data_IF_626836192143
#
_entry.id   IF_626836192143
#
_cell.length_a   1.000
_cell.length_b   1.000
_cell.length_c   1.000
_cell.angle_alpha   90.00
_cell.angle_beta   90.00
_cell.angle_gamma   90.00
#
_symmetry.space_group_name_H-M   'P 1'
#
loop_
_entity.id
_entity.type
_entity.pdbx_description
1 polymer ?
#
# COMPACT_ATOMS: atom_id res chain seq x y z
N UNK A 1 10.96 -6.06 24.22
CA UNK A 1 10.42 -7.50 23.91
C UNK A 1 10.22 -6.77 22.34
N UNK A 2 10.09 -7.34 21.52
CA UNK A 2 10.57 -6.69 19.91
C UNK A 2 8.71 -6.78 19.34
N UNK A 3 7.88 -6.86 19.62
CA UNK A 3 6.32 -7.12 19.84
C UNK A 3 5.55 -6.67 18.68
N UNK A 4 6.55 -5.40 17.66
CA UNK A 4 5.67 -4.77 16.71
C UNK A 4 5.83 -5.07 15.22
N UNK A 5 7.05 -6.15 14.80
CA UNK A 5 6.92 -6.68 13.66
C UNK A 5 6.29 -7.61 13.62
N UNK A 6 5.82 -7.97 12.48
CA UNK A 6 4.91 -8.94 12.26
C UNK A 6 5.94 -10.37 11.91
N UNK A 7 6.48 -10.74 13.35
CA UNK A 7 7.29 -12.21 12.97
C UNK A 7 6.77 -13.08 12.09
N UNK A 8 7.57 -13.79 11.43
CA UNK A 8 7.38 -14.55 10.30
C UNK A 8 6.45 -15.86 11.48
N UNK A 9 5.36 -15.79 11.40
CA UNK A 9 4.33 -16.17 12.40
C UNK A 9 3.78 -17.59 11.72
N UNK A 10 4.56 -18.53 10.36
CA UNK A 10 4.42 -19.37 10.05
C UNK A 10 3.17 -19.34 8.87
N UNK A 11 2.93 -18.28 8.88
CA UNK A 11 1.52 -17.87 8.07
C UNK A 11 1.78 -17.61 6.74
N UNK A 12 1.78 -18.82 5.80
CA UNK A 12 2.01 -18.48 4.27
C UNK A 12 1.38 -17.65 3.79
N UNK A 13 2.24 -17.12 3.43
CA UNK A 13 1.05 -15.82 2.36
C UNK A 13 1.00 -16.38 0.87
N UNK A 14 -0.45 -15.76 0.11
CA UNK A 14 -0.37 -16.41 -1.12
C UNK A 14 0.90 -15.56 -2.03
N UNK A 15 0.82 -14.35 -1.48
CA UNK A 15 2.44 -13.54 -2.61
C UNK A 15 3.65 -13.96 -2.40
N UNK A 16 3.82 -14.75 -1.24
CA UNK A 16 5.38 -15.39 -0.72
C UNK A 16 5.12 -16.69 -1.38
N UNK A 17 4.13 -17.43 -1.73
CA UNK A 17 4.19 -18.91 -2.27
C UNK A 17 4.20 -18.70 -3.98
N UNK A 18 4.06 -17.82 -4.33
CA UNK A 18 3.67 -17.51 -5.70
C UNK A 18 4.66 -16.61 -6.38
N UNK A 19 4.64 -15.89 -5.85
CA UNK A 19 6.08 -14.95 -6.43
C UNK A 19 7.45 -15.39 -6.92
N UNK A 20 7.68 -14.82 -7.96
CA UNK A 20 9.16 -14.64 -8.62
C UNK A 20 10.58 -14.61 -7.63
N UNK A 21 11.27 -15.02 -8.05
CA UNK A 21 12.69 -14.82 -7.07
C UNK A 21 12.94 -13.53 -6.94
N UNK A 22 13.40 -13.00 -5.79
CA UNK A 22 13.63 -12.18 -5.40
C UNK A 22 15.11 -11.70 -5.96
N UNK A 23 14.75 -10.45 -6.79
CA UNK A 23 16.63 -10.04 -7.53
C UNK A 23 17.32 -9.46 -6.55
N UNK A 24 17.11 -9.28 -5.23
CA UNK A 24 18.13 -8.68 -3.99
C UNK A 24 18.88 -9.44 -3.70
N UNK A 25 19.75 -10.68 -3.33
CA UNK A 25 20.52 -11.66 -2.76
C UNK A 25 21.94 -11.48 -1.78
N UNK A 26 22.19 -10.07 -1.61
CA UNK A 26 23.17 -9.90 -0.75
C UNK A 26 22.40 -8.76 0.16
N UNK A 27 23.32 -8.96 1.31
CA UNK A 27 23.97 -7.85 2.59
C UNK A 27 24.56 -7.31 2.49
N UNK A 28 24.68 -6.08 3.00
CA UNK A 28 25.10 -5.40 3.41
C UNK A 28 27.02 -5.37 4.11
N UNK A 29 28.08 -5.77 3.89
CA UNK A 29 28.87 -6.34 4.94
C UNK A 29 30.30 -5.69 4.25
N UNK A 30 30.28 -4.41 3.87
CA UNK A 30 31.52 -3.04 3.43
C UNK A 30 31.06 -1.73 3.96
N UNK A 31 31.66 -0.60 3.90
CA UNK A 31 31.25 0.35 4.02
C UNK A 31 31.32 1.29 2.56
N UNK A 32 29.89 1.77 2.40
CA UNK A 32 29.64 2.51 1.16
C UNK A 32 30.12 4.01 1.49
N UNK A 33 30.08 4.29 -0.05
CA UNK A 33 29.30 6.00 0.23
C UNK A 33 28.21 5.88 -1.15
N UNK A 34 27.22 6.63 -1.04
CA UNK A 34 26.11 7.25 -1.95
C UNK A 34 25.60 8.78 -2.43
N UNK A 35 25.27 9.12 -2.95
CA UNK A 35 24.77 10.55 -3.32
C UNK A 35 23.43 10.31 -2.09
N UNK A 36 22.32 9.20 -2.08
CA UNK A 36 21.36 9.00 -1.40
C UNK A 36 20.94 7.87 -0.83
N UNK A 37 21.21 7.76 0.22
CA UNK A 37 20.44 6.64 1.03
C UNK A 37 19.21 6.04 1.04
N UNK A 38 18.33 5.88 0.68
CA UNK A 38 17.22 5.12 0.87
C UNK A 38 17.00 3.53 2.22
N UNK A 39 16.35 3.81 2.60
CA UNK A 39 15.81 3.07 4.32
C UNK A 39 14.61 2.26 3.72
N UNK A 40 14.21 0.94 3.47
CA UNK A 40 12.88 0.26 3.67
C UNK A 40 13.03 0.00 1.78
N UNK A 41 12.45 -1.29 1.53
CA UNK A 41 12.48 -2.13 0.13
C UNK A 41 11.06 -2.02 0.01
N UNK A 42 10.46 -1.00 0.41
CA UNK A 42 8.57 -0.87 -0.15
C UNK A 42 8.87 -0.26 -1.48
N UNK A 43 7.29 -0.01 -2.04
CA UNK A 43 7.34 0.61 -3.05
C UNK A 43 8.01 2.06 -2.94
N UNK A 44 7.68 2.67 -2.18
CA UNK A 44 8.36 4.26 -2.07
C UNK A 44 9.73 4.34 -2.35
N UNK A 45 10.68 3.40 -1.85
CA UNK A 45 11.59 3.26 -0.95
C UNK A 45 12.43 2.59 -2.38
N UNK A 46 11.63 1.75 -3.35
CA UNK A 46 12.17 0.82 -4.35
C UNK A 46 11.83 1.97 -5.74
N UNK A 47 10.92 2.51 -6.01
CA UNK A 47 10.19 3.62 -6.93
C UNK A 47 11.52 4.75 -6.38
N UNK A 48 11.51 5.32 -5.66
CA UNK A 48 13.01 7.03 -5.35
C UNK A 48 14.07 5.97 -5.52
N UNK A 49 14.82 4.64 -5.67
CA UNK A 49 16.17 4.26 -6.10
C UNK A 49 15.51 3.69 -7.32
N UNK A 50 14.96 3.75 -7.93
CA UNK A 50 14.88 3.41 -9.53
C UNK A 50 14.94 5.00 -10.38
N UNK A 51 13.96 5.64 -9.59
CA UNK A 51 14.03 7.06 -10.84
C UNK A 51 15.42 8.10 -10.24
N UNK A 52 15.74 7.69 -9.25
CA UNK A 52 17.03 8.45 -8.47
C UNK A 52 18.41 7.76 -9.83
N UNK A 53 18.42 6.11 -9.78
CA UNK A 53 19.65 5.68 -10.34
C UNK A 53 19.18 6.47 -11.96
N UNK A 54 17.87 6.30 -12.69
CA UNK A 54 17.55 6.56 -13.97
C UNK A 54 18.23 7.98 -14.56
N UNK A 55 18.14 9.34 -13.16
CA UNK A 55 18.96 10.39 -13.13
C UNK A 55 20.62 10.35 -13.24
N UNK A 56 20.97 9.44 -12.89
CA UNK A 56 22.67 8.97 -12.42
C UNK A 56 23.15 9.29 -11.13
N UNK A 57 22.21 9.29 -10.02
CA UNK A 57 22.43 9.73 -8.62
C UNK A 57 22.66 8.40 -8.07
N UNK A 58 24.12 8.39 -7.67
CA UNK A 58 24.46 6.92 -6.59
C UNK A 58 23.80 6.67 -5.13
N UNK A 59 22.93 5.56 -6.30
CA UNK A 59 22.05 5.22 -4.48
C UNK A 59 22.02 3.95 -4.23
N UNK A 60 22.18 3.96 -2.98
CA UNK A 60 22.11 2.45 -2.06
C UNK A 60 20.90 2.59 -1.06
N UNK A 61 20.09 0.87 -1.45
CA UNK A 61 19.16 0.79 -0.64
C UNK A 61 18.90 0.03 0.24
N UNK A 62 18.92 0.21 1.40
CA UNK A 62 18.78 -0.92 2.80
C UNK A 62 17.61 -1.55 3.12
N UNK A 63 17.48 -2.57 2.81
CA UNK A 63 16.22 -3.27 3.65
C UNK A 63 16.51 -4.08 4.66
N UNK A 64 15.67 -4.27 6.06
CA UNK A 64 15.85 -5.11 7.40
C UNK A 64 15.93 -6.65 6.72
N UNK A 65 14.91 -7.13 6.12
CA UNK A 65 14.04 -8.14 5.72
C UNK A 65 14.75 -8.29 4.19
N UNK A 66 13.74 -9.05 3.27
CA UNK A 66 13.82 -9.38 1.92
C UNK A 66 12.62 -8.28 1.06
N UNK A 67 13.07 -7.93 0.22
CA UNK A 67 12.08 -6.97 -0.78
C UNK A 67 10.96 -7.07 -0.56
N UNK A 68 10.26 -6.03 -0.70
CA UNK A 68 8.54 -6.04 -0.24
C UNK A 68 7.79 -6.71 1.42
N UNK A 69 9.09 -7.04 1.60
CA UNK A 69 8.47 -7.67 2.98
C UNK A 69 7.75 -6.99 3.60
N UNK A 70 7.26 -5.83 4.10
CA UNK A 70 6.52 -4.81 4.32
C UNK A 70 4.95 -5.25 3.78
N UNK A 71 4.24 -3.85 4.05
CA UNK A 71 2.95 -4.01 3.61
C UNK A 71 2.36 -4.40 2.19
N UNK A 72 3.98 -3.68 1.46
CA UNK A 72 4.31 -3.74 0.07
C UNK A 72 3.93 -5.36 -0.83
N UNK A 73 4.14 -6.04 -0.07
CA UNK A 73 4.14 -7.47 -0.25
C UNK A 73 3.05 -8.14 0.52
N UNK A 74 2.13 -7.50 1.03
CA UNK A 74 0.75 -8.27 1.65
C UNK A 74 -0.56 -7.38 1.75
N UNK A 75 -0.49 -6.50 0.94
CA UNK A 75 -1.65 -6.11 0.27
C UNK A 75 -2.77 -6.28 -0.28
N UNK A 76 -3.74 -6.22 -0.51
CA UNK A 76 -4.87 -6.94 -1.45
C UNK A 76 -4.48 -6.89 -2.97
N UNK A 77 -3.60 -5.84 -3.46
CA UNK A 77 -2.98 -5.96 -4.93
C UNK A 77 -4.23 -4.77 -5.60
N UNK A 78 -4.27 -4.18 -5.25
CA UNK A 78 -5.73 -3.40 -5.86
C UNK A 78 -4.94 -1.99 -5.83
N UNK A 79 -4.61 -1.39 -7.46
CA UNK A 79 -3.86 -0.39 -7.67
C UNK A 79 -5.12 0.87 -8.02
N UNK A 80 -5.21 1.76 -6.67
CA UNK A 80 -6.15 2.66 -6.87
C UNK A 80 -5.92 3.97 -6.74
N UNK A 81 -6.06 5.24 -7.07
CA UNK A 81 -5.92 6.38 -7.74
C UNK A 81 -6.22 7.33 -6.00
N UNK A 82 -5.78 8.28 -5.86
CA UNK A 82 -6.12 9.07 -4.67
C UNK A 82 -5.67 8.45 -3.30
N UNK A 83 -6.28 9.03 -2.34
CA UNK A 83 -6.49 8.54 -0.96
C UNK A 83 -7.79 8.70 -0.31
N UNK A 84 -8.28 7.70 0.73
CA UNK A 84 -9.17 7.76 1.27
C UNK A 84 -10.43 8.99 1.25
N UNK A 85 -9.80 10.33 1.63
CA UNK A 85 -10.47 11.42 1.53
C UNK A 85 -11.24 12.12 0.72
N UNK A 86 -12.50 12.75 0.57
CA UNK A 86 -12.57 13.17 -0.86
C UNK A 86 -11.63 14.68 -1.20
N UNK A 87 -11.57 14.98 -2.41
CA UNK A 87 -10.55 15.66 -3.12
C UNK A 87 -10.83 17.18 -2.07
N UNK A 88 -12.00 17.78 -1.70
CA UNK A 88 -12.30 18.91 -0.97
C UNK A 88 -12.09 19.01 0.39
N UNK A 89 -12.05 17.60 1.14
CA UNK A 89 -11.66 17.40 2.31
C UNK A 89 -10.10 17.20 2.57
N UNK A 90 -9.29 17.20 1.32
CA UNK A 90 -7.83 17.51 0.99
C UNK A 90 -7.51 18.68 0.88
N UNK A 91 -8.33 19.38 0.42
CA UNK A 91 -8.20 20.68 0.41
C UNK A 91 -8.15 21.72 1.21
N UNK A 92 -9.06 21.78 2.02
CA UNK A 92 -9.61 21.63 3.31
C UNK A 92 -8.44 21.21 4.82
N UNK A 93 -7.69 20.28 4.75
CA UNK A 93 -6.87 19.75 5.64
C UNK A 93 -4.94 20.75 5.14
N UNK A 94 -5.29 20.81 3.89
CA UNK A 94 -4.06 20.98 3.30
C UNK A 94 -3.50 22.34 2.84
N UNK A 95 -4.62 23.29 2.96
CA UNK A 95 -4.98 24.71 2.01
C UNK A 95 -5.62 24.04 0.71
N UNK A 96 -6.15 25.05 -0.24
CA UNK A 96 -6.31 24.83 -1.53
C UNK A 96 -5.74 24.48 -2.56
N UNK A 97 -4.54 25.30 -2.38
CA UNK A 97 -3.04 25.23 -3.44
C UNK A 97 -2.61 24.03 -3.34
N UNK A 98 -1.66 24.05 -1.30
CA UNK A 98 -1.27 22.65 -1.33
C UNK A 98 -2.49 21.16 -1.74
N UNK A 99 -3.75 21.38 -1.33
CA UNK A 99 -4.26 20.25 -1.49
C UNK A 99 -4.68 19.94 -3.16
N UNK A 100 -4.91 20.98 -3.95
CA UNK A 100 -5.59 20.78 -5.22
C UNK A 100 -3.77 19.88 -5.98
N UNK A 101 -2.59 20.34 -5.92
CA UNK A 101 -1.28 19.87 -6.27
C UNK A 101 -1.17 18.54 -5.90
N UNK A 102 -1.42 18.32 -4.55
CA UNK A 102 -1.69 16.92 -3.62
C UNK A 102 -2.52 16.01 -4.54
N UNK A 103 -3.81 16.46 -4.58
CA UNK A 103 -4.98 15.92 -5.07
C UNK A 103 -4.65 15.35 -6.95
N UNK A 104 -4.01 16.46 -7.55
CA UNK A 104 -3.54 16.22 -9.33
C UNK A 104 -1.94 15.29 -8.88
N UNK A 105 -1.17 15.17 -7.99
CA UNK A 105 -0.63 14.07 -8.40
C UNK A 105 -0.99 12.83 -7.83
N UNK A 106 -1.85 12.37 -7.13
CA UNK A 106 -2.25 11.17 -6.84
C UNK A 106 -3.26 10.41 -7.72
N UNK A 107 -4.14 11.73 -8.25
CA UNK A 107 -5.11 11.43 -9.41
C UNK A 107 -4.42 10.60 -10.40
N UNK A 108 -3.58 10.59 -10.84
CA UNK A 108 -2.61 9.59 -11.91
C UNK A 108 -2.05 8.88 -11.73
N UNK A 109 -2.16 8.33 -10.15
CA UNK A 109 -0.94 7.41 -9.93
C UNK A 109 -1.26 5.94 -10.26
N UNK A 110 -2.19 5.30 -10.36
CA UNK A 110 -2.49 4.04 -11.42
C UNK A 110 -1.42 4.24 -12.77
N UNK A 111 -2.19 5.28 -13.49
CA UNK A 111 -1.31 5.41 -14.56
C UNK A 111 0.34 5.26 -14.07
N UNK A 112 0.79 6.19 -13.69
CA UNK A 112 2.28 5.31 -13.53
C UNK A 112 2.73 3.89 -13.14
N UNK A 113 1.90 3.74 -12.25
CA UNK A 113 2.13 1.69 -12.13
C UNK A 113 2.29 0.84 -13.18
N UNK A 114 1.33 1.47 -14.34
CA UNK A 114 0.57 0.62 -15.29
C UNK A 114 1.97 1.35 -16.28
N UNK A 115 2.43 2.16 -16.18
CA UNK A 115 3.43 2.64 -17.51
C UNK A 115 4.71 2.20 -17.01
N UNK A 116 5.16 2.49 -15.21
CA UNK A 116 6.67 1.34 -15.04
C UNK A 116 6.08 -0.55 -15.30
N UNK A 117 5.20 -0.47 -15.18
CA UNK A 117 4.81 -2.52 -15.76
C UNK A 117 5.53 -2.44 -17.06
N UNK A 118 4.96 -1.79 -18.17
CA UNK A 118 4.77 -1.31 -19.76
C UNK A 118 6.46 -1.25 -19.76
N UNK A 119 6.61 -0.28 -19.34
CA UNK A 119 8.09 0.10 -19.35
C UNK A 119 9.58 -0.67 -19.33
N UNK A 120 9.25 -1.71 -18.33
CA UNK A 120 9.89 -2.58 -17.56
C UNK A 120 9.97 -4.23 -17.78
N UNK A 121 8.59 -4.56 -18.52
CA UNK A 121 8.11 -5.71 -18.76
C UNK A 121 7.96 -6.53 -17.17
N UNK A 122 7.43 -5.81 -16.58
CA UNK A 122 7.25 -6.23 -15.02
C UNK A 122 6.15 -7.73 -15.26
N UNK A 123 6.72 -9.01 -14.89
CA UNK A 123 5.86 -9.96 -14.59
C UNK A 123 5.28 -9.97 -13.29
N UNK A 124 3.97 -9.42 -13.28
CA UNK A 124 3.41 -8.76 -11.89
C UNK A 124 1.84 -9.00 -11.49
N UNK A 125 1.19 -10.23 -12.77
CA UNK A 125 0.15 -10.18 -13.05
C UNK A 125 -0.62 -9.30 -13.28
N UNK A 126 -0.37 -7.79 -13.61
CA UNK A 126 -1.20 -6.68 -13.85
C UNK A 126 -2.59 -6.55 -14.96
N UNK A 127 -3.34 -6.01 -14.17
CA UNK A 127 -4.64 -6.26 -14.80
C UNK A 127 -5.33 -5.04 -14.90
N UNK A 128 -5.44 -3.79 -15.70
CA UNK A 128 -5.40 -2.22 -16.00
C UNK A 128 -7.41 -2.88 -16.20
N UNK A 129 -8.16 -3.63 -15.43
CA UNK A 129 -9.47 -3.66 -15.86
C UNK A 129 -10.39 -2.48 -15.18
N UNK A 130 -9.59 -1.95 -14.15
CA UNK A 130 -10.11 -0.98 -13.29
C UNK A 130 -10.48 -1.42 -11.92
N UNK A 131 -11.37 -0.56 -10.99
CA UNK A 131 -11.37 -0.84 -9.82
C UNK A 131 -12.46 -0.54 -9.00
N UNK A 132 -13.38 -0.79 -8.62
CA UNK A 132 -14.97 -0.03 -8.35
C UNK A 132 -15.39 -0.08 -6.74
N UNK A 133 -15.65 0.78 -5.97
CA UNK A 133 -15.73 1.14 -4.69
C UNK A 133 -17.30 1.23 -5.23
N UNK A 134 -17.88 0.14 -4.49
CA UNK A 134 -19.27 -0.27 -4.18
C UNK A 134 -19.78 0.09 -3.33
N UNK A 135 -21.36 0.60 -3.07
CA UNK A 135 -22.09 1.17 -2.33
C UNK A 135 -22.60 -0.08 -1.26
N UNK A 136 -22.28 -0.39 0.15
CA UNK A 136 -23.22 -1.75 0.34
C UNK A 136 -24.25 -1.41 0.37
N UNK A 137 -24.86 0.06 0.70
CA UNK A 137 -26.39 0.48 1.44
C UNK A 137 -26.72 1.95 0.37
N UNK A 138 -28.20 2.21 0.39
CA UNK A 138 -28.73 2.77 -0.31
C UNK A 138 -27.90 4.20 -0.52
N UNK A 139 -28.10 4.73 1.34
CA UNK A 139 -27.82 6.16 1.91
C UNK A 139 -26.21 6.13 1.65
N UNK A 140 -25.34 5.06 1.06
CA UNK A 140 -24.03 5.62 0.62
C UNK A 140 -24.04 6.39 -0.68
N UNK A 141 -24.73 5.96 -1.71
CA UNK A 141 -24.63 6.64 -2.85
C UNK A 141 -24.36 7.91 -2.75
N UNK A 142 -24.89 8.83 -1.71
CA UNK A 142 -24.81 10.29 -2.40
C UNK A 142 -23.38 10.71 -1.53
N UNK A 143 -23.20 10.28 -0.61
CA UNK A 143 -21.29 10.36 -0.19
C UNK A 143 -20.20 10.03 -2.11
N UNK A 144 -20.88 8.65 -2.69
CA UNK A 144 -20.00 8.09 -3.85
C UNK A 144 -20.05 9.00 -4.71
N UNK A 145 -21.59 9.72 -5.08
CA UNK A 145 -21.96 10.99 -5.73
C UNK A 145 -21.11 11.87 -5.61
N UNK A 146 -20.78 12.88 -4.58
CA UNK A 146 -20.27 13.88 -4.16
C UNK A 146 -18.63 13.46 -4.42
N UNK A 147 -18.14 12.10 -3.94
CA UNK A 147 -16.72 11.80 -4.24
C UNK A 147 -16.59 11.67 -5.91
N UNK A 148 -17.28 11.26 -6.99
CA UNK A 148 -17.08 10.95 -8.49
C UNK A 148 -17.05 12.13 -8.59
N UNK A 149 -17.85 13.18 -8.55
CA UNK A 149 -17.88 14.36 -8.97
C UNK A 149 -16.74 15.42 -8.71
N UNK A 150 -16.06 15.19 -7.88
CA UNK A 150 -15.10 15.71 -7.29
C UNK A 150 -13.49 15.37 -7.69
N UNK A 151 -13.87 14.06 -8.12
CA UNK A 151 -12.60 13.05 -9.01
C UNK A 151 -12.63 13.76 -10.08
N UNK A 152 -13.99 14.03 -10.84
CA UNK A 152 -14.35 14.10 -11.95
C UNK A 152 -13.99 15.56 -12.60
N UNK A 153 -14.21 16.76 -11.56
CA UNK A 153 -13.43 18.21 -11.46
C UNK A 153 -12.28 18.15 -11.66
N UNK A 154 -11.38 17.43 -11.15
CA UNK A 154 -10.05 16.93 -10.73
C UNK A 154 -9.44 16.68 -12.40
N UNK A 155 -10.84 16.28 -13.46
CA UNK A 155 -10.18 15.63 -14.73
C UNK A 155 -10.05 14.15 -14.59
N UNK A 156 -10.43 13.46 -13.65
CA UNK A 156 -10.16 12.23 -13.60
C UNK A 156 -11.64 11.56 -14.48
N UNK A 157 -10.72 10.21 -14.83
CA UNK A 157 -11.99 9.20 -15.66
C UNK A 157 -12.97 8.32 -14.97
N UNK A 158 -13.30 8.80 -13.73
CA UNK A 158 -14.59 8.35 -12.85
C UNK A 158 -15.51 7.95 -13.12
N UNK A 159 -16.04 7.13 -13.10
CA UNK A 159 -17.84 6.90 -13.45
C UNK A 159 -18.59 6.26 -12.71
N UNK A 160 -19.55 7.45 -12.21
CA UNK A 160 -20.66 6.92 -10.99
C UNK A 160 -21.19 5.53 -12.20
N UNK A 161 -21.64 4.72 -11.40
CA UNK A 161 -22.24 3.31 -12.11
C UNK A 161 -23.72 3.12 -11.40
N UNK A 162 -24.75 2.84 -11.81
CA UNK A 162 -26.05 2.27 -11.01
C UNK A 162 -25.78 0.89 -10.55
N UNK A 163 -26.76 0.48 -9.79
CA UNK A 163 -27.07 -0.96 -9.04
C UNK A 163 -27.16 -1.97 -10.38
N UNK A 164 -27.53 -1.94 -11.22
CA UNK A 164 -27.63 -2.75 -12.03
C UNK A 164 -25.88 -3.12 -12.89
N UNK A 165 -25.19 -2.39 -12.82
CA UNK A 165 -23.64 -2.59 -13.23
C UNK A 165 -23.07 -2.82 -11.88
N UNK A 166 -23.42 -2.34 -11.12
CA UNK A 166 -22.65 -2.59 -10.09
C UNK A 166 -22.68 -4.28 -9.44
N UNK A 167 -23.77 -4.93 -9.47
CA UNK A 167 -24.12 -6.06 -9.39
C UNK A 167 -23.60 -7.04 -10.87
N UNK A 168 -23.83 -6.42 -11.70
CA UNK A 168 -23.20 -7.13 -13.10
C UNK A 168 -21.78 -7.29 -13.21
N UNK A 169 -20.74 -6.51 -12.49
CA UNK A 169 -19.53 -6.03 -11.98
C UNK A 169 -19.14 -7.09 -11.23
N UNK A 170 -19.80 -6.81 -10.05
CA UNK A 170 -19.27 -7.65 -8.93
C UNK A 170 -19.85 -9.39 -9.16
N UNK A 171 -20.91 -9.53 -9.90
CA UNK A 171 -21.42 -10.88 -9.80
C UNK A 171 -22.00 -11.45 -8.32
N UNK A 172 -22.45 -10.19 -7.14
CA UNK A 172 -23.12 -10.55 -6.04
C UNK A 172 -24.26 -9.81 -5.33
N UNK A 173 -25.02 -10.97 -4.99
CA UNK A 173 -26.15 -10.25 -4.68
C UNK A 173 -26.62 -9.14 -3.89
N UNK A 174 -25.58 -8.77 -3.29
CA UNK A 174 -25.45 -7.83 -1.99
C UNK A 174 -25.00 -6.08 -2.72
N UNK A 175 -24.24 -6.16 -3.65
CA UNK A 175 -23.85 -4.94 -3.92
C UNK A 175 -24.72 -4.55 -5.44
N UNK A 176 -25.81 -4.40 -5.17
CA UNK A 176 -26.97 -3.82 -6.10
C UNK A 176 -27.03 -2.13 -5.92
N UNK A 177 -26.02 -1.29 -4.83
CA UNK A 177 -27.06 -0.12 -4.97
C UNK A 177 -26.13 0.91 -5.79
N UNK A 178 -25.07 0.38 -6.42
CA UNK A 178 -24.41 1.46 -7.69
C UNK A 178 -22.42 1.71 -6.77
N UNK A 179 -21.96 2.45 -7.29
CA UNK A 179 -20.73 2.48 -6.87
C UNK A 179 -19.94 3.25 -7.73
N UNK A 180 -18.76 4.03 -7.48
CA UNK A 180 -17.77 4.65 -8.54
C UNK A 180 -16.65 3.79 -9.17
N UNK A 181 -16.58 3.64 -10.50
CA UNK A 181 -15.61 2.52 -11.39
C UNK A 181 -14.68 3.87 -11.43
N UNK A 182 -13.42 3.03 -11.76
CA UNK A 182 -12.19 4.06 -12.03
C UNK A 182 -11.36 2.92 -12.86
N UNK A 183 -11.82 3.34 -14.08
CA UNK A 183 -10.96 2.19 -15.00
C UNK A 183 -9.80 2.76 -15.67
N UNK A 184 -8.86 3.71 -14.95
CA UNK A 184 -7.42 3.63 -15.19
C UNK A 184 -6.89 2.95 -13.61
N UNK A 185 -7.83 2.44 -12.98
CA UNK A 185 -7.00 1.70 -11.99
C UNK A 185 -7.22 -0.10 -12.27
N UNK A 186 -6.77 -1.14 -11.37
CA UNK A 186 -6.51 -2.06 -11.66
C UNK A 186 -6.11 -3.18 -10.57
N UNK A 187 -5.43 -4.24 -11.00
CA UNK A 187 -5.07 -5.28 -9.86
C UNK A 187 -3.86 -5.77 -10.38
N UNK A 188 -2.91 -5.67 -9.15
CA UNK A 188 -1.62 -6.64 -9.62
C UNK A 188 -1.26 -7.69 -8.63
N UNK A 189 0.16 -8.70 -8.87
CA UNK A 189 0.34 -9.39 -7.51
C UNK A 189 1.55 -8.31 -6.70
N UNK A 190 1.05 -8.51 -5.74
CA UNK A 190 2.11 -6.93 -4.99
C UNK A 190 3.32 -7.30 -4.82
N UNK A 191 3.73 -8.07 -4.34
CA UNK A 191 4.87 -9.15 -4.19
C UNK A 191 6.00 -8.92 -5.81
N UNK A 192 5.61 -9.01 -6.45
CA UNK A 192 6.04 -9.42 -7.78
C UNK A 192 6.60 -8.11 -8.87
N UNK A 193 5.34 -7.01 -8.15
CA UNK A 193 5.21 -5.57 -8.98
C UNK A 193 7.07 -5.15 -7.51
N UNK A 194 7.09 -5.47 -6.49
CA UNK A 194 7.95 -4.74 -5.64
C UNK A 194 9.33 -5.52 -5.90
N UNK A 195 9.05 -6.54 -6.55
CA UNK A 195 10.70 -7.07 -6.82
C UNK A 195 10.82 -6.89 -8.48
N UNK A 196 9.72 -6.60 -8.97
CA UNK A 196 10.11 -6.15 -10.12
C UNK A 196 10.48 -4.71 -9.82
N UNK A 197 10.22 -3.80 -9.51
CA UNK A 197 10.86 -2.35 -9.42
C UNK A 197 12.51 -2.80 -8.95
N UNK A 198 12.24 -3.78 -7.57
CA UNK A 198 14.22 -4.00 -7.53
C UNK A 198 14.59 -3.87 -8.42
N UNK A 199 14.61 -4.86 -9.31
CA UNK A 199 15.21 -5.28 -10.48
C UNK A 199 15.25 -4.07 -11.47
N UNK A 200 14.37 -3.60 -11.65
CA UNK A 200 14.60 -1.94 -12.58
C UNK A 200 15.21 -1.29 -11.94
N UNK A 201 15.24 -0.82 -10.69
CA UNK A 201 16.56 0.10 -9.68
C UNK A 201 17.92 -1.14 -10.33
N UNK A 202 17.50 -2.18 -10.04
CA UNK A 202 19.19 -2.31 -10.10
C UNK A 202 19.47 -2.53 -11.48
N UNK A 203 18.80 -3.01 -12.36
CA UNK A 203 19.26 -2.48 -13.98
C UNK A 203 19.62 -1.53 -14.20
N UNK A 204 19.21 -0.04 -13.71
CA UNK A 204 19.47 1.59 -13.52
C UNK A 204 20.84 1.81 -13.28
N UNK A 205 21.21 0.75 -12.13
CA UNK A 205 22.43 1.02 -11.36
C UNK A 205 22.50 1.39 -9.91
N UNK A 206 21.32 1.15 -9.47
CA UNK A 206 21.61 1.34 -7.77
C UNK A 206 21.56 -0.11 -7.18
N UNK A 207 22.36 0.12 -6.12
CA UNK A 207 22.50 -0.46 -5.20
C UNK A 207 21.85 -0.77 -3.60
N UNK A 208 21.16 -2.55 -4.07
CA UNK A 208 20.19 -2.22 -3.00
C UNK A 208 20.19 -4.11 -2.05
N UNK A 209 20.69 -3.87 -0.80
CA UNK A 209 21.04 -4.69 0.16
C UNK A 209 19.35 -5.11 1.02
N UNK A 210 19.75 -6.36 1.19
CA UNK A 210 18.28 -6.70 2.26
C UNK A 210 18.87 -7.32 3.70
N UNK A 211 18.44 -7.96 4.42
CA UNK A 211 18.77 -8.44 5.47
C UNK A 211 19.71 -7.61 5.78
N UNK A 212 19.89 -6.07 6.12
CA UNK A 212 20.88 -4.69 6.38
C UNK A 212 19.86 -3.52 6.96
N UNK A 213 19.00 -4.43 7.95
CA UNK A 213 18.88 -3.30 8.97
C UNK A 213 19.85 -1.95 9.56
N UNK A 214 19.07 -1.13 9.33
CA UNK A 214 19.61 0.35 9.91
C UNK A 214 19.60 0.43 11.26
N UNK A 215 20.43 0.50 12.30
CA UNK A 215 20.64 0.42 14.15
C UNK A 215 20.47 1.55 13.80
N UNK A 216 21.52 2.62 13.56
CA UNK A 216 21.67 3.55 13.73
C UNK A 216 21.71 4.75 12.30
N UNK A 217 21.48 5.79 12.38
CA UNK A 217 21.57 6.67 11.57
C UNK A 217 21.89 8.35 12.24
N UNK A 218 23.08 8.86 12.27
CA UNK A 218 23.60 9.87 12.71
C UNK A 218 24.23 10.45 11.29
N UNK A 219 24.46 11.83 11.81
CA UNK A 219 25.60 13.14 10.65
C UNK A 219 27.15 12.97 11.47
N UNK A 220 27.52 13.06 10.35
CA UNK A 220 29.07 12.94 10.23
C UNK A 220 29.91 13.59 9.10
N UNK A 221 30.50 14.89 9.55
CA UNK A 221 31.36 15.27 8.75
C UNK A 221 30.27 15.99 7.75
N UNK A 222 28.76 16.53 7.47
CA UNK A 222 27.75 16.65 6.53
C UNK A 222 27.15 15.88 5.98
N UNK A 223 27.77 14.89 5.89
CA UNK A 223 27.23 13.90 5.77
C UNK A 223 26.09 12.87 6.91
N UNK A 224 25.20 11.97 6.11
CA UNK A 224 24.34 11.17 6.83
C UNK A 224 25.24 9.55 6.95
N UNK A 225 25.66 9.11 8.31
CA UNK A 225 25.72 7.67 8.31
C UNK A 225 25.11 6.66 9.17
N UNK A 226 24.76 5.80 8.20
CA UNK A 226 23.58 4.55 8.00
C UNK A 226 24.94 3.50 8.78
N UNK A 227 24.50 2.88 9.95
CA UNK A 227 25.24 2.00 10.20
C UNK A 227 24.25 0.60 10.43
N UNK A 228 24.58 -0.85 9.51
CA UNK A 228 23.74 -1.92 10.13
C UNK A 228 24.81 -2.80 11.09
N UNK A 229 24.26 -3.72 11.18
CA UNK A 229 25.32 -5.58 11.79
C UNK A 229 26.71 -5.68 10.97
N UNK A 230 26.65 -5.55 9.53
CA UNK A 230 27.74 -5.80 9.22
C UNK A 230 28.84 -4.83 8.40
N UNK A 231 27.80 -3.24 8.05
CA UNK A 231 28.37 -2.73 7.11
C UNK A 231 27.87 -1.00 7.39
N UNK A 232 28.46 -0.24 6.59
CA UNK A 232 27.77 1.00 6.75
C UNK A 232 27.63 2.11 5.13
N UNK A 233 26.91 3.00 5.19
CA UNK A 233 26.66 4.04 4.42
C UNK A 233 26.60 5.33 5.09
N UNK A 234 27.80 5.96 3.93
CA UNK A 234 27.55 7.43 4.01
C UNK A 234 27.21 8.36 2.93
N UNK A 235 26.03 9.41 3.36
CA UNK A 235 25.13 9.83 2.24
C UNK A 235 24.61 10.81 2.30
N UNK A 236 24.51 12.25 1.13
CA UNK A 236 24.02 13.49 1.62
C UNK A 236 22.62 13.50 1.82
N UNK A 237 21.78 13.35 1.33
CA UNK A 237 20.57 12.83 1.45
C UNK A 237 20.37 11.23 2.09
N UNK A 238 18.94 11.22 2.73
CA UNK A 238 18.15 9.95 2.86
C UNK A 238 17.01 9.93 3.34
N UNK A 239 16.23 9.23 2.22
CA UNK A 239 15.08 8.82 2.27
C UNK A 239 14.88 7.48 3.39
N UNK A 240 13.39 8.00 4.34
CA UNK A 240 13.33 7.04 4.87
C UNK A 240 11.94 6.16 4.86
N UNK A 241 11.64 5.57 3.66
CA UNK A 241 10.33 4.69 3.34
C UNK A 241 10.17 3.35 3.95
N UNK A 242 10.03 3.42 5.47
CA UNK A 242 9.95 2.44 6.35
C UNK A 242 8.27 2.47 6.58
N UNK A 243 7.35 3.80 6.55
CA UNK A 243 6.24 3.59 7.44
C UNK A 243 5.78 2.89 8.26
N UNK A 244 4.74 1.96 8.43
CA UNK A 244 4.38 1.62 9.39
C UNK A 244 5.27 0.07 10.03
N UNK A 245 6.02 -0.08 8.97
CA UNK A 245 7.63 -1.26 9.68
C UNK A 245 8.59 -0.05 10.44
N UNK A 246 8.58 0.92 10.22
CA UNK A 246 9.31 2.02 11.19
C UNK A 246 9.59 0.97 12.21
N UNK A 247 10.78 0.79 13.00
CA UNK A 247 10.92 0.26 14.37
C UNK A 247 11.65 1.30 15.14
N UNK A 248 12.56 0.99 16.62
CA UNK A 248 12.62 2.14 17.50
C UNK A 248 13.55 3.22 17.08
N UNK A 249 14.71 2.43 16.15
CA UNK A 249 16.21 3.36 15.88
C UNK A 249 14.85 4.29 14.57
N UNK A 250 14.34 4.07 14.35
CA UNK A 250 13.04 5.40 13.24
C UNK A 250 12.07 5.79 14.44
N UNK A 251 12.38 6.30 15.67
CA UNK A 251 11.44 6.45 16.41
C UNK A 251 10.36 7.47 15.27
N UNK A 252 10.86 8.70 15.34
CA UNK A 252 10.31 9.85 14.47
C UNK A 252 9.29 9.33 13.43
N UNK A 253 9.58 8.49 13.01
CA UNK A 253 9.12 7.78 11.42
C UNK A 253 7.62 6.63 12.11
N UNK A 254 7.87 6.32 13.14
CA UNK A 254 7.11 4.90 14.21
C UNK A 254 6.12 5.87 14.74
N UNK A 255 6.38 7.22 15.31
CA UNK A 255 5.56 8.06 15.88
C UNK A 255 4.38 8.78 15.01
N UNK A 256 4.82 8.79 13.55
CA UNK A 256 4.15 9.77 12.63
C UNK A 256 2.89 8.70 12.32
N UNK A 257 2.74 7.52 12.63
CA UNK A 257 1.55 6.43 12.03
C UNK A 257 1.18 6.11 13.32
N UNK A 258 0.05 5.61 12.77
CA UNK A 258 -0.82 4.75 14.02
C UNK A 258 -0.41 3.17 13.03
N UNK A 259 -0.26 1.86 13.53
CA UNK A 259 -0.08 0.25 12.86
C UNK A 259 -1.05 0.33 12.80
N UNK A 260 -2.13 -0.01 12.15
CA UNK A 260 -3.29 -0.76 11.84
C UNK A 260 -3.20 -2.38 10.74
N UNK A 261 -3.59 -3.49 11.20
CA UNK A 261 -3.89 -4.44 10.92
C UNK A 261 -4.77 -5.01 10.01
N UNK A 262 -4.12 -5.18 8.84
CA UNK A 262 -5.26 -5.68 7.38
C UNK A 262 -4.67 -7.25 7.55
N UNK A 263 -5.72 -7.89 7.51
CA UNK A 263 -6.06 -9.78 7.28
C UNK A 263 -5.97 -10.12 5.87
N UNK A 264 -5.83 -11.06 5.49
CA UNK A 264 -6.30 -11.26 4.33
C UNK A 264 -6.46 -12.85 3.86
N UNK A 265 -7.43 -13.20 3.09
CA UNK A 265 -7.91 -14.81 2.93
C UNK A 265 -7.87 -15.07 1.31
N UNK A 266 -7.16 -16.31 1.08
CA UNK A 266 -7.55 -17.00 -0.42
C UNK A 266 -8.06 -17.85 -0.72
N UNK A 267 -8.69 -18.60 -1.12
CA UNK A 267 -9.59 -19.27 -1.14
C UNK A 267 -8.39 -20.85 -2.61
N UNK A 268 -8.31 -21.70 -2.43
CA UNK A 268 -7.49 -22.79 -3.16
C UNK A 268 -8.20 -22.51 -4.65
N UNK A 269 -7.64 -22.37 -5.26
CA UNK A 269 -8.41 -22.46 -6.43
C UNK A 269 -9.71 -22.98 -7.33
N UNK A 270 -10.54 -22.02 -7.54
CA UNK A 270 -12.06 -22.40 -7.76
C UNK A 270 -12.26 -23.41 -8.89
N UNK A 271 -12.97 -23.94 -9.15
CA UNK A 271 -13.05 -24.48 -10.39
C UNK A 271 -13.57 -23.32 -11.76
N UNK A 272 -13.49 -23.59 -13.02
CA UNK A 272 -12.78 -22.17 -13.54
C UNK A 272 -13.99 -21.88 -14.39
N UNK A 273 -15.48 -22.47 -14.28
CA UNK A 273 -16.33 -22.03 -14.73
C UNK A 273 -17.36 -20.79 -13.23
N UNK A 274 -17.09 -21.54 -11.71
CA UNK A 274 -17.20 -20.24 -10.72
C UNK A 274 -16.11 -19.43 -10.52
N UNK A 275 -14.91 -19.32 -11.09
CA UNK A 275 -14.00 -18.14 -10.61
C UNK A 275 -14.05 -17.34 -11.82
N UNK A 276 -14.55 -17.53 -13.15
CA UNK A 276 -15.57 -16.84 -14.17
C UNK A 276 -16.38 -16.06 -13.92
N UNK A 277 -17.50 -16.64 -12.68
CA UNK A 277 -18.69 -16.00 -12.57
C UNK A 277 -18.40 -15.17 -11.43
N UNK A 278 -17.55 -15.34 -10.48
CA UNK A 278 -17.25 -14.24 -9.40
C UNK A 278 -16.55 -13.07 -10.05
N UNK A 279 -16.97 -11.81 -10.08
CA UNK A 279 -16.25 -10.41 -10.77
C UNK A 279 -15.68 -10.71 -12.07
N UNK A 280 -16.48 -10.83 -13.39
CA UNK A 280 -16.25 -11.69 -14.12
C UNK A 280 -15.53 -10.66 -14.92
N UNK A 281 -15.25 -9.74 -14.90
CA UNK A 281 -14.23 -8.72 -15.49
C UNK A 281 -12.72 -8.82 -14.68
N UNK A 282 -12.66 -9.11 -14.05
CA UNK A 282 -11.88 -9.20 -12.72
C UNK A 282 -11.22 -7.72 -12.10
N UNK A 283 -12.17 -6.72 -12.31
CA UNK A 283 -12.00 -5.80 -11.62
C UNK A 283 -11.66 -6.10 -9.80
N UNK A 284 -10.93 -5.48 -9.08
CA UNK A 284 -10.51 -5.02 -7.86
C UNK A 284 -11.62 -4.10 -7.13
N UNK A 285 -12.30 -4.68 -5.99
CA UNK A 285 -13.78 -4.51 -5.50
C UNK A 285 -13.36 -3.92 -4.04
N UNK A 286 -14.07 -2.88 -3.12
CA UNK A 286 -13.48 -2.40 -2.34
C UNK A 286 -14.89 -1.86 -1.65
N UNK A 287 -15.47 -1.52 -0.54
CA UNK A 287 -17.14 -1.57 -0.56
C UNK A 287 -16.95 -0.39 0.64
N UNK A 288 -18.53 -0.03 1.12
CA UNK A 288 -18.12 1.24 1.87
C UNK A 288 -18.82 0.73 3.01
N UNK A 289 -18.56 -0.78 3.69
CA UNK A 289 -19.12 -0.97 5.13
C UNK A 289 -18.10 -0.54 6.13
N UNK A 290 -18.87 -0.15 7.41
CA UNK A 290 -17.80 -0.16 8.32
C UNK A 290 -16.85 -1.38 8.55
N UNK A 291 -16.84 -2.31 8.63
CA UNK A 291 -15.75 -3.61 8.27
C UNK A 291 -15.56 -3.61 7.13
N UNK A 292 -15.36 -2.56 6.23
CA UNK A 292 -15.00 -2.92 4.61
C UNK A 292 -14.29 -4.20 4.64
N UNK A 293 -14.53 -4.96 3.41
CA UNK A 293 -14.28 -6.22 2.49
C UNK A 293 -13.57 -5.22 1.14
N UNK A 294 -12.41 -5.54 0.60
CA UNK A 294 -11.68 -5.61 -0.69
C UNK A 294 -11.73 -7.24 -1.33
N UNK A 295 -11.89 -7.37 -2.33
CA UNK A 295 -12.03 -8.66 -3.08
C UNK A 295 -11.78 -8.50 -4.42
N UNK A 296 -11.32 -9.85 -5.17
CA UNK A 296 -10.89 -9.35 -6.18
C UNK A 296 -10.32 -10.74 -6.68
N UNK A 297 -10.46 -11.52 -7.97
CA UNK A 297 -9.97 -13.06 -8.65
C UNK A 297 -8.09 -12.63 -9.04
N UNK A 298 -7.59 -13.64 -8.90
CA UNK A 298 -6.17 -13.36 -9.05
C UNK A 298 -6.16 -14.33 -10.59
N UNK A 299 -5.09 -14.62 -11.04
CA UNK A 299 -4.60 -15.13 -11.83
C UNK A 299 -4.82 -16.54 -12.35
N UNK A 300 -5.03 -17.10 -11.42
CA UNK A 300 -4.82 -18.91 -11.03
C UNK A 300 -6.75 -18.97 -10.70
N UNK A 301 -7.69 -18.38 -10.65
CA UNK A 301 -9.34 -18.00 -10.25
C UNK A 301 -9.49 -18.26 -8.76
N UNK A 302 -7.89 -17.73 -8.00
CA UNK A 302 -8.56 -17.43 -6.20
C UNK A 302 -9.50 -16.37 -6.17
N UNK A 303 -10.54 -16.48 -4.97
CA UNK A 303 -10.95 -14.98 -5.08
C UNK A 303 -10.11 -14.86 -3.35
N UNK A 304 -9.70 -13.37 -3.53
CA UNK A 304 -8.80 -13.09 -2.84
C UNK A 304 -9.90 -11.70 -1.79
N UNK A 305 -9.79 -12.16 -0.22
CA UNK A 305 -10.48 -10.67 0.44
C UNK A 305 -9.64 -10.69 1.32
N UNK A 306 -9.90 -9.15 1.94
CA UNK A 306 -9.47 -9.13 2.91
C UNK A 306 -10.18 -7.82 4.26
N UNK A 307 -9.53 -7.75 5.35
CA UNK A 307 -10.33 -6.95 6.13
C UNK A 307 -9.37 -6.55 7.35
N UNK A 308 -9.75 -5.57 8.08
CA UNK A 308 -9.14 -5.16 9.33
C UNK A 308 -8.94 -5.68 10.03
N UNK A 309 -7.42 -6.40 10.81
CA UNK A 309 -7.46 -7.04 11.72
C UNK A 309 -6.38 -7.74 11.74
N UNK A 310 -5.99 -8.35 12.85
CA UNK A 310 -4.77 -9.44 12.82
C UNK A 310 -5.19 -11.03 12.98
N UNK A 311 -4.59 -11.72 12.00
CA UNK A 311 -4.79 -13.09 12.26
C UNK A 311 -4.05 -13.78 13.21
N UNK A 312 -4.39 -13.74 15.38
CA UNK A 312 -3.04 -14.05 15.88
C UNK A 312 -4.26 -14.62 16.85
N UNK A 313 -3.70 -15.54 17.37
CA UNK A 313 -4.10 -16.29 18.60
C UNK A 313 -5.19 -16.70 18.91
N UNK A 314 -6.73 -16.57 20.05
CA UNK A 314 -7.84 -16.77 19.72
C UNK A 314 -8.46 -15.78 18.93
N UNK A 315 -8.33 -14.22 18.36
CA UNK A 315 -8.84 -13.96 17.58
C UNK A 315 -8.51 -14.43 15.53
N UNK A 316 -8.25 -15.39 15.60
CA UNK A 316 -7.63 -15.94 14.30
C UNK A 316 -8.64 -16.74 13.95
N UNK A 317 -9.85 -18.05 14.54
CA UNK A 317 -10.89 -18.41 14.20
C UNK A 317 -11.83 -17.59 14.13
N UNK A 318 -11.67 -16.68 14.85
CA UNK A 318 -13.07 -15.35 14.80
C UNK A 318 -12.96 -15.14 13.23
N UNK A 319 -12.29 -14.02 13.23
CA UNK A 319 -11.90 -13.73 11.81
C UNK A 319 -11.89 -14.68 10.46
N UNK A 320 -11.27 -15.51 10.55
CA UNK A 320 -11.45 -16.35 9.61
C UNK A 320 -12.93 -16.69 9.31
N UNK A 321 -13.74 -17.11 10.91
CA UNK A 321 -15.09 -17.43 10.74
C UNK A 321 -15.81 -16.43 9.92
N UNK A 322 -15.42 -15.25 10.82
CA UNK A 322 -16.39 -13.98 9.95
C UNK A 322 -15.88 -13.65 8.31
N UNK A 323 -14.63 -14.23 7.84
CA UNK A 323 -14.10 -13.72 6.84
C UNK A 323 -15.54 -14.95 5.47
N UNK A 324 -15.41 -16.08 6.36
CA UNK A 324 -16.23 -17.40 5.53
C UNK A 324 -17.27 -16.93 5.29
N UNK A 325 -18.14 -16.18 6.13
CA UNK A 325 -19.58 -15.83 6.03
C UNK A 325 -19.83 -14.84 5.24
N UNK A 326 -18.66 -13.57 5.44
CA UNK A 326 -18.55 -12.60 4.42
C UNK A 326 -18.50 -13.14 3.08
N UNK A 327 -17.61 -14.46 2.62
CA UNK A 327 -17.55 -14.89 1.54
C UNK A 327 -18.74 -15.25 0.85
N UNK A 328 -19.42 -16.01 1.52
CA UNK A 328 -20.61 -16.70 1.37
C UNK A 328 -22.25 -16.11 1.31
N UNK A 329 -21.87 -15.06 1.61
CA UNK A 329 -22.80 -13.88 1.66
C UNK A 329 -22.30 -12.38 0.15
N UNK A 330 -21.52 -12.53 0.20
CA UNK A 330 -20.76 -11.77 -1.10
C UNK A 330 -20.57 -12.67 -1.94
N UNK A 331 -20.34 -13.78 -2.13
CA UNK A 331 -20.07 -14.39 -3.54
C UNK A 331 -20.51 -16.17 -3.24
N UNK A 332 -22.27 -15.94 -3.02
CA UNK A 332 -22.96 -17.37 -2.98
C UNK A 332 -21.79 -18.91 -3.89
N UNK A 333 -21.48 -18.08 -5.05
CA UNK A 333 -20.52 -19.13 -6.05
C UNK A 333 -19.80 -19.85 -5.48
N UNK A 334 -18.82 -18.80 -4.51
CA UNK A 334 -17.88 -19.87 -3.65
C UNK A 334 -17.95 -19.96 -2.54
N UNK A 335 -19.46 -20.57 -2.46
CA UNK A 335 -20.01 -20.48 -0.44
C UNK A 335 -18.74 -22.09 -0.56
N UNK A 336 -18.35 -22.52 1.12
CA UNK A 336 -17.83 -23.29 1.43
C UNK A 336 -16.17 -23.61 0.71
N UNK A 337 -16.37 -23.32 -0.30
CA UNK A 337 -14.51 -22.74 -0.45
C UNK A 337 -13.61 -22.86 0.53
N UNK A 338 -12.76 -23.84 0.47
CA UNK A 338 -11.59 -23.86 1.80
C UNK A 338 -10.64 -22.77 1.17
N UNK A 339 -10.28 -21.81 2.30
CA UNK A 339 -9.02 -20.93 2.59
C UNK A 339 -7.60 -21.63 2.33
N UNK A 340 -6.82 -21.42 1.04
CA UNK A 340 -5.70 -21.93 0.95
C UNK A 340 -4.14 -21.29 1.73
N UNK A 341 -4.51 -20.09 1.75
CA UNK A 341 -3.67 -19.13 2.12
C UNK A 341 -4.17 -18.10 3.58
N UNK A 342 -3.77 -17.54 3.93
CA UNK A 342 -4.15 -17.08 5.29
C UNK A 342 -2.86 -15.72 5.70
N UNK A 343 -2.68 -14.73 5.54
CA UNK A 343 -1.57 -14.08 6.21
C UNK A 343 -2.38 -12.53 6.61
N UNK A 344 -1.53 -11.58 7.80
CA UNK A 344 -1.19 -10.39 7.70
C UNK A 344 -0.83 -9.31 7.70
N UNK A 345 -0.94 -8.24 7.42
CA UNK A 345 0.25 -7.03 7.42
C UNK A 345 -0.19 -5.75 7.89
N UNK A 346 0.72 -5.00 8.01
CA UNK A 346 0.53 -3.56 8.52
C UNK A 346 0.28 -2.76 7.69
N UNK A 347 -0.72 -1.12 7.88
CA UNK A 347 -0.39 -0.12 7.32
C UNK A 347 -0.18 1.38 8.32
N UNK A 348 0.42 1.63 7.62
CA UNK A 348 0.36 2.96 8.79
C UNK A 348 -0.73 4.16 8.31
N UNK A 349 -1.62 4.31 9.17
CA UNK A 349 -2.95 4.96 9.32
C UNK A 349 -2.30 6.28 10.13
N UNK A 350 -2.99 7.80 9.07
CA UNK A 350 -3.23 9.23 10.25
C UNK A 350 -4.48 9.11 10.67
N UNK A 351 -4.52 10.71 11.59
CA UNK A 351 -5.66 10.75 12.23
C UNK A 351 -6.83 11.62 10.58
N UNK A 352 -6.00 12.28 10.00
CA UNK A 352 -6.55 12.99 8.80
C UNK A 352 -6.86 12.36 7.79
N UNK A 353 -6.23 10.77 7.62
CA UNK A 353 -6.67 9.51 6.45
C UNK A 353 -5.56 10.52 5.27
N UNK A 354 -4.90 11.43 5.17
CA UNK A 354 -3.69 11.92 4.50
C UNK A 354 -2.69 11.56 4.69
N UNK A 355 -2.08 10.88 4.03
CA UNK A 355 -0.57 10.79 3.39
C UNK A 355 0.50 12.01 4.35
N UNK A 356 1.64 12.02 4.70
CA UNK A 356 2.47 12.80 5.00
C UNK A 356 3.75 12.67 4.68
N UNK A 357 4.23 13.96 4.20
CA UNK A 357 5.98 14.14 4.08
C UNK A 357 6.79 14.78 4.68
N UNK A 358 7.65 14.28 5.86
CA UNK A 358 8.48 14.86 6.38
C UNK A 358 9.61 15.19 6.57
N UNK A 359 9.77 15.89 6.68
CA UNK A 359 11.10 16.48 6.84
C UNK A 359 12.09 16.48 8.07
N UNK A 360 12.72 15.53 8.37
CA UNK A 360 12.96 15.13 9.92
C UNK A 360 14.34 15.66 9.96
N UNK A 361 15.43 15.87 9.81
CA UNK A 361 16.75 16.74 9.42
C UNK A 361 17.29 17.20 8.16
N UNK A 362 17.83 18.21 8.26
CA UNK A 362 18.32 18.66 7.03
C UNK A 362 18.97 17.35 6.12
N UNK A 363 18.03 17.57 4.99
CA UNK A 363 18.28 16.26 3.97
C UNK A 363 17.74 14.69 4.15
N UNK A 364 17.12 14.68 5.30
CA UNK A 364 16.00 13.23 5.80
C UNK A 364 14.32 13.68 5.31
N UNK A 365 14.62 12.84 4.16
CA UNK A 365 12.86 12.67 3.75
C UNK A 365 11.83 11.60 4.63
N UNK A 366 11.22 11.46 4.95
CA UNK A 366 10.06 10.81 5.64
C UNK A 366 8.78 10.46 5.12
N UNK A 367 8.69 9.54 3.85
CA UNK A 367 6.85 9.81 3.69
C UNK A 367 6.39 8.58 4.63
N UNK A 368 4.90 9.06 4.66
CA UNK A 368 4.35 7.76 5.42
C UNK A 368 3.23 7.77 5.72
N UNK A 369 1.99 6.99 6.41
CA UNK A 369 0.84 7.68 6.53
C UNK A 369 -0.46 7.12 5.41
N UNK A 370 0.34 6.14 4.37
CA UNK A 370 -0.47 6.08 3.12
C UNK A 370 -1.96 5.13 3.57
N UNK A 371 -2.31 5.08 4.38
CA UNK A 371 -3.63 4.69 4.85
C UNK A 371 -3.94 3.60 4.13
N UNK A 372 -3.82 2.66 3.97
CA UNK A 372 -3.95 1.27 2.92
C UNK A 372 -4.01 1.94 1.93
N UNK A 373 -3.29 3.14 0.99
CA UNK A 373 -3.50 3.21 -0.39
C UNK A 373 -2.24 3.34 -0.78
N UNK A 374 -1.46 2.33 -0.78
CA UNK A 374 0.12 2.23 -1.08
C UNK A 374 0.55 2.05 -2.28
N UNK A 375 -0.19 1.16 -3.39
CA UNK A 375 0.89 0.85 -4.22
C UNK A 375 0.97 2.47 -5.74
N UNK A 376 0.30 2.89 -5.26
CA UNK A 376 0.22 3.83 -6.70
C UNK A 376 0.64 5.45 -6.01
N UNK A 377 -0.24 5.81 -4.28
CA UNK A 377 0.70 6.63 -3.89
C UNK A 377 2.13 6.70 -3.26
N UNK A 378 2.76 5.31 -3.11
CA UNK A 378 3.66 5.45 -2.99
C UNK A 378 5.11 5.20 -3.82
N UNK A 379 4.29 4.57 -4.92
CA UNK A 379 5.15 4.51 -6.38
C UNK A 379 5.16 6.14 -7.07
N UNK A 380 3.81 7.07 -6.56
CA UNK A 380 4.26 8.52 -7.35
C UNK A 380 5.33 9.50 -6.09
N UNK A 381 4.84 8.55 -5.09
CA UNK A 381 5.85 9.93 -3.86
C UNK A 381 7.28 9.51 -4.17
N UNK A 382 7.79 8.24 -4.36
CA UNK A 382 8.90 7.98 -4.69
C UNK A 382 9.61 8.46 -5.71
N UNK A 383 9.20 8.74 -6.83
CA UNK A 383 9.65 9.57 -8.09
C UNK A 383 9.61 10.68 -7.61
N UNK A 384 9.11 11.67 -7.03
CA UNK A 384 8.70 13.19 -6.95
C UNK A 384 9.65 13.27 -5.77
N UNK A 385 10.05 12.39 -5.11
CA UNK A 385 11.30 12.39 -4.27
C UNK A 385 12.28 12.57 -4.81
N UNK A 386 12.57 12.07 -5.54
CA UNK A 386 13.78 11.59 -6.78
C UNK A 386 13.75 12.97 -7.38
N UNK A 387 13.15 13.39 -8.28
CA UNK A 387 12.99 14.63 -9.25
C UNK A 387 12.85 15.54 -8.27
N UNK A 388 12.56 15.97 -7.02
CA UNK A 388 13.36 17.12 -6.25
C UNK A 388 14.42 16.90 -5.51
N UNK A 389 14.99 15.59 -4.98
CA UNK A 389 16.13 15.47 -4.76
C UNK A 389 17.27 15.79 -5.57
N UNK A 390 17.16 15.65 -6.77
CA UNK A 390 17.88 15.89 -8.37
C UNK A 390 17.81 17.34 -8.90
N UNK A 391 16.97 18.10 -8.81
CA UNK A 391 16.28 19.32 -9.03
C UNK A 391 16.80 20.01 -8.05
N UNK A 392 17.19 19.58 -6.62
CA UNK A 392 17.20 20.57 -5.82
C UNK A 392 16.00 21.69 -5.02
N UNK A 393 14.92 21.41 -6.29
CA UNK A 393 13.87 22.97 -6.30
C UNK A 393 13.04 21.95 -5.48
N UNK A 394 12.33 22.25 -4.30
CA UNK A 394 11.09 22.05 -3.32
C UNK A 394 10.05 22.23 -3.41
N UNK A 395 9.62 23.38 -4.28
CA UNK A 395 9.04 24.29 -4.75
C UNK A 395 7.90 23.26 -5.47
N UNK A 396 8.28 22.34 -6.60
CA UNK A 396 8.34 22.01 -7.32
C UNK A 396 7.68 20.63 -6.83
N UNK A 397 8.16 19.85 -5.62
CA UNK A 397 7.33 18.89 -4.83
C UNK A 397 5.81 19.01 -4.85
N UNK A 398 5.01 18.23 -5.28
CA UNK A 398 3.69 18.86 -5.02
C UNK A 398 3.04 18.17 -3.88
N UNK A 399 3.79 17.39 -3.04
CA UNK A 399 3.42 17.29 -1.51
C UNK A 399 3.77 18.45 -0.69
N UNK A 400 2.76 18.87 0.34
CA UNK A 400 3.46 19.37 2.02
C UNK A 400 4.47 18.64 2.50
N UNK A 401 5.72 19.31 2.51
CA UNK A 401 6.79 19.18 3.63
C UNK A 401 6.78 19.70 4.72
N UNK A 402 6.22 18.64 5.48
CA UNK A 402 6.26 19.13 6.99
C UNK A 402 6.98 18.90 7.89
N UNK A 403 7.28 19.49 9.14
CA UNK A 403 8.13 19.20 10.37
C UNK A 403 7.88 18.12 10.88
N UNK A 404 8.23 17.52 12.25
CA UNK A 404 8.01 16.54 12.50
C UNK A 404 6.58 16.70 13.33
N UNK A 405 6.10 15.29 12.49
CA UNK A 405 3.94 15.37 12.86
C UNK A 405 4.15 13.96 14.15
N UNK A 406 3.35 13.92 15.11
CA UNK A 406 3.00 12.70 15.47
C UNK A 406 1.79 12.66 15.43
N UNK A 407 1.39 11.29 16.05
CA UNK A 407 -0.02 10.90 16.15
C UNK A 407 -0.42 10.83 17.47
N UNK A 408 -1.34 11.80 17.71
CA UNK A 408 -1.98 11.70 18.83
C UNK A 408 -2.93 10.19 19.58
N UNK A 409 -3.05 10.12 20.87
CA UNK A 409 -3.47 8.82 21.25
C UNK A 409 -3.23 7.72 20.39
N UNK A 410 -2.16 7.46 19.66
CA UNK A 410 -1.91 5.86 19.35
C UNK A 410 -1.96 4.79 19.64
N UNK A 411 -1.88 4.50 21.10
CA UNK A 411 -1.67 4.09 21.99
C UNK A 411 -3.42 3.18 22.19
N UNK A 412 -4.50 4.10 22.40
CA UNK A 412 -6.00 4.11 22.53
C UNK A 412 -6.52 3.90 20.94
N UNK A 413 -6.19 4.97 19.94
CA UNK A 413 -6.70 3.89 18.82
C UNK A 413 -6.27 2.91 17.83
N UNK A 414 -4.74 2.35 18.39
CA UNK A 414 -4.47 1.30 17.89
C UNK A 414 -5.66 0.00 18.94
N UNK A 415 -5.84 0.16 19.70
CA UNK A 415 -6.61 -0.23 20.40
C UNK A 415 -7.67 -0.49 20.44
N UNK A 416 -8.74 0.42 19.38
CA UNK A 416 -9.76 0.68 19.11
C UNK A 416 -9.84 -0.40 17.93
N UNK A 417 -8.54 0.25 17.09
CA UNK A 417 -8.88 -0.77 15.71
C UNK A 417 -8.99 -2.18 15.65
N UNK A 418 -8.01 -2.63 16.91
CA UNK A 418 -7.41 -4.08 17.36
C UNK A 418 -9.12 -4.94 17.75
N UNK A 419 -9.27 -4.31 18.84
CA UNK A 419 -10.38 -4.61 19.53
C UNK A 419 -11.96 -4.21 19.21
N UNK A 420 -12.00 -3.31 18.53
CA UNK A 420 -13.37 -2.90 18.31
C UNK A 420 -13.68 -3.41 17.11
N UNK A 421 -12.64 -3.88 15.88
CA UNK A 421 -13.22 -4.54 14.71
C UNK A 421 -13.21 -5.84 15.48
N UNK A 422 -12.58 -6.73 16.05
CA UNK A 422 -12.74 -7.68 16.47
C UNK A 422 -14.24 -7.91 17.34
N UNK A 423 -14.32 -7.11 18.06
CA UNK A 423 -16.26 -6.97 18.85
C UNK A 423 -17.38 -6.54 17.78
N UNK A 424 -17.02 -6.02 16.54
CA UNK A 424 -18.05 -6.00 15.14
C UNK A 424 -17.75 -7.17 14.65
N UNK A 425 -16.88 -7.60 14.56
CA UNK A 425 -16.85 -9.07 13.79
C UNK A 425 -17.87 -10.24 14.24
N UNK A 426 -17.70 -10.39 15.71
CA UNK A 426 -18.47 -10.92 16.32
C UNK A 426 -20.07 -10.81 16.90
N UNK A 427 -20.33 -9.61 16.77
CA UNK A 427 -21.48 -9.16 16.57
C UNK A 427 -22.38 -9.29 14.92
N UNK A 428 -21.39 -9.16 13.93
CA UNK A 428 -22.12 -9.04 12.89
C UNK A 428 -21.96 -10.89 12.24
N UNK A 429 -23.34 -11.02 12.87
CA UNK A 429 -24.06 -12.34 12.36
C UNK A 429 -24.60 -12.65 10.93
N UNK A 430 -24.37 -11.03 10.43
CA UNK A 430 -25.17 -11.74 8.90
C UNK A 430 -24.25 -12.26 7.84
#
# INVERSE_FOLDING_TARGET
>A
MSDHLPQDSGEKSLWGATASANPVNHQLEESLQADVLVIGGGYTGLSSALHLAEQGVSVVLLEARSTGFGGSGRNAGLVNAGVWQNPEHVNKELGEEAGERFNLALRDSPALVFELVRRFDMSCEAHQGGTVNIAHKSSDMDYLEARCRQMQALGATVELIDGTRSEAISASPVYRHGGILDPGAGTIHPLDFARALAKAALDQGARLFQESGVESLTRHNDRWLATTSKGKVSADQVIIATNAYADKNSQKVHESTLPVFIFQCATEPLAEDVAASIIPQRHGLWDTQTLMTSSRIDSRGRLVMSAAGRLRGLQRPIRESWMARSRDRLFPQARGSAWGYRWSGQIGVTASKILRVQLLAPGVFAPSGYNGRGIGPGTVIGKHLADTIVSGNRDDFPFPIEALYREKWSKVRAAYYNYGTLALQLLDRR
#
